data_IF_219359979576
#
_entry.id   IF_219359979576
#
_cell.length_a   1.000
_cell.length_b   1.000
_cell.length_c   1.000
_cell.angle_alpha   90.00
_cell.angle_beta   90.00
_cell.angle_gamma   90.00
#
_symmetry.space_group_name_H-M   'P 1'
#
loop_
_entity.id
_entity.type
_entity.pdbx_description
1 polymer ?
#
# COMPACT_ATOMS: atom_id res chain seq x y z
N UNK A 1 6.41 -2.13 34.02
CA UNK A 1 7.09 -3.59 34.40
C UNK A 1 6.83 -4.83 33.47
N UNK A 2 7.40 -5.84 33.26
CA UNK A 2 6.60 -6.92 32.41
C UNK A 2 6.09 -7.68 33.33
N UNK A 3 4.74 -8.48 34.00
CA UNK A 3 4.53 -9.29 34.78
C UNK A 3 5.58 -10.65 34.37
N UNK A 4 6.31 -10.85 35.33
CA UNK A 4 6.94 -12.20 35.61
C UNK A 4 6.04 -13.35 35.21
N UNK A 5 6.08 -14.10 34.37
CA UNK A 5 5.13 -15.33 33.93
C UNK A 5 5.73 -15.98 35.03
N UNK A 6 5.08 -16.47 35.99
CA UNK A 6 5.03 -17.64 36.51
C UNK A 6 5.31 -18.97 36.04
N UNK A 7 6.58 -19.51 36.66
CA UNK A 7 7.18 -20.73 36.32
C UNK A 7 6.24 -22.13 36.81
N UNK A 8 5.57 -22.83 35.82
CA UNK A 8 5.64 -24.14 35.91
C UNK A 8 6.38 -25.37 37.24
N UNK A 9 5.90 -25.59 38.23
CA UNK A 9 6.88 -26.33 39.07
C UNK A 9 6.88 -27.99 38.18
N UNK A 10 7.97 -28.61 38.38
CA UNK A 10 8.18 -30.63 37.49
C UNK A 10 7.44 -31.50 37.82
N UNK A 11 5.95 -30.81 38.79
CA UNK A 11 4.90 -32.03 39.31
C UNK A 11 3.99 -31.22 38.20
N UNK A 12 3.99 -30.16 37.78
CA UNK A 12 2.95 -29.26 37.02
C UNK A 12 3.19 -30.05 35.39
N UNK A 13 4.23 -30.26 35.52
CA UNK A 13 4.54 -30.49 33.57
C UNK A 13 4.74 -31.80 33.81
N UNK A 14 4.61 -32.66 34.49
CA UNK A 14 4.47 -34.14 34.62
C UNK A 14 3.03 -34.49 34.28
N UNK A 15 1.95 -33.88 34.89
CA UNK A 15 0.60 -33.68 35.01
C UNK A 15 0.07 -33.86 33.13
N UNK A 16 0.54 -32.41 32.70
CA UNK A 16 0.51 -32.05 31.40
C UNK A 16 0.83 -32.86 30.94
N UNK A 17 1.74 -33.76 30.58
CA UNK A 17 2.20 -34.95 30.06
C UNK A 17 1.64 -36.25 30.44
N UNK A 18 1.01 -36.27 31.60
CA UNK A 18 0.10 -37.53 31.16
C UNK A 18 -0.98 -37.75 30.53
N UNK A 19 -1.58 -35.89 30.08
CA UNK A 19 -3.31 -35.82 30.16
C UNK A 19 -2.40 -36.09 28.18
N UNK A 20 -1.79 -35.72 27.49
CA UNK A 20 -1.36 -35.99 26.70
C UNK A 20 -0.95 -37.37 26.39
N UNK A 21 -0.50 -38.14 26.97
CA UNK A 21 -0.50 -39.71 26.94
C UNK A 21 -1.64 -40.18 26.89
N UNK A 22 -2.63 -39.69 27.64
CA UNK A 22 -4.10 -40.31 27.82
C UNK A 22 -5.01 -39.97 26.55
N UNK A 23 -4.56 -39.28 25.46
CA UNK A 23 -4.78 -38.69 24.18
C UNK A 23 -4.53 -40.17 22.93
N UNK A 24 -5.41 -40.55 22.48
CA UNK A 24 -5.48 -41.69 21.48
C UNK A 24 -4.63 -41.47 19.87
N UNK A 25 -4.68 -39.65 20.02
CA UNK A 25 -3.82 -39.35 18.59
C UNK A 25 -3.23 -38.04 19.03
N UNK A 26 -1.84 -37.83 19.14
CA UNK A 26 -1.35 -36.98 19.23
C UNK A 26 -0.88 -35.99 17.86
N UNK A 27 -1.93 -34.83 18.10
CA UNK A 27 -1.48 -33.99 17.16
C UNK A 27 -0.97 -32.64 16.87
N UNK A 28 -0.30 -31.72 15.90
CA UNK A 28 0.33 -30.70 16.16
C UNK A 28 -0.39 -30.08 17.11
N UNK A 29 -1.45 -29.38 16.89
CA UNK A 29 -2.35 -29.02 17.81
C UNK A 29 -2.22 -28.64 19.66
N UNK A 30 -2.37 -30.26 19.76
CA UNK A 30 -2.45 -30.65 21.11
C UNK A 30 -0.69 -30.41 21.44
N UNK A 31 0.33 -30.47 20.92
CA UNK A 31 1.39 -30.31 21.05
C UNK A 31 1.91 -28.72 21.30
N UNK A 32 1.48 -28.02 20.53
CA UNK A 32 1.67 -26.40 20.23
C UNK A 32 0.94 -25.91 21.41
N UNK A 33 -0.56 -26.48 21.53
CA UNK A 33 -0.90 -25.57 23.16
C UNK A 33 -0.55 -26.09 24.12
N UNK A 34 0.13 -27.24 24.34
CA UNK A 34 0.81 -27.81 25.73
C UNK A 34 2.52 -26.93 25.12
N UNK A 35 2.65 -26.59 24.70
CA UNK A 35 4.19 -25.21 24.51
C UNK A 35 3.76 -24.22 24.89
N UNK A 36 2.57 -23.88 24.35
CA UNK A 36 1.82 -22.56 24.78
C UNK A 36 1.94 -22.15 26.28
N UNK A 37 0.82 -23.43 27.07
CA UNK A 37 1.01 -23.29 28.58
C UNK A 37 2.29 -23.43 29.23
N UNK A 38 3.20 -23.90 28.59
CA UNK A 38 4.77 -23.89 29.34
C UNK A 38 5.59 -22.62 29.10
N UNK A 39 5.39 -21.81 27.89
CA UNK A 39 5.55 -20.25 27.50
C UNK A 39 4.69 -19.57 27.93
N UNK A 40 3.54 -19.71 29.20
CA UNK A 40 2.65 -19.04 29.85
C UNK A 40 1.97 -18.14 28.85
N UNK A 41 1.87 -18.47 27.61
CA UNK A 41 0.79 -17.89 26.97
C UNK A 41 1.06 -17.67 25.37
N UNK A 42 0.13 -17.61 24.64
CA UNK A 42 0.49 -17.80 22.86
C UNK A 42 2.28 -17.65 22.34
N UNK A 43 2.65 -18.10 21.65
CA UNK A 43 4.04 -17.66 20.82
C UNK A 43 3.35 -16.86 20.10
N UNK A 44 4.92 -16.02 19.39
CA UNK A 44 4.48 -14.78 18.96
C UNK A 44 4.87 -15.21 17.71
N UNK A 45 2.84 -15.33 16.69
CA UNK A 45 3.31 -15.21 15.68
C UNK A 45 4.26 -13.91 14.91
N UNK A 46 4.86 -14.26 14.08
CA UNK A 46 5.62 -13.48 13.18
C UNK A 46 4.42 -12.46 12.55
N UNK A 47 4.05 -11.29 13.18
CA UNK A 47 3.10 -10.26 12.70
C UNK A 47 3.51 -10.22 11.60
N UNK A 48 2.79 -10.07 10.41
CA UNK A 48 2.87 -9.66 8.99
C UNK A 48 3.64 -8.81 9.02
N UNK A 49 4.69 -8.84 8.06
CA UNK A 49 5.59 -7.25 8.20
C UNK A 49 4.65 -6.60 7.31
N UNK A 50 4.07 -5.44 8.31
CA UNK A 50 3.24 -4.23 7.34
C UNK A 50 4.69 -3.86 6.24
N UNK A 51 4.44 -3.19 4.94
CA UNK A 51 5.56 -3.25 4.05
C UNK A 51 6.33 -1.83 4.62
N UNK A 52 7.40 -1.96 4.26
CA UNK A 52 8.45 -1.29 5.31
C UNK A 52 8.47 0.07 4.93
N UNK A 53 8.13 0.97 5.51
CA UNK A 53 8.02 2.32 5.41
C UNK A 53 8.91 2.90 3.73
N UNK A 54 8.30 3.60 2.73
CA UNK A 54 9.32 4.08 2.13
C UNK A 54 10.21 5.11 2.57
N UNK A 55 11.24 5.15 2.50
CA UNK A 55 12.53 6.00 2.81
C UNK A 55 12.75 7.12 1.89
N UNK A 56 13.24 8.19 2.65
CA UNK A 56 13.35 9.05 1.83
C UNK A 56 14.64 9.03 0.83
N UNK A 57 15.67 8.20 1.15
CA UNK A 57 16.73 8.01 0.40
C UNK A 57 16.13 7.07 -0.91
N UNK A 58 15.05 6.14 -0.66
CA UNK A 58 15.04 5.24 -1.57
C UNK A 58 13.79 5.77 -2.58
N UNK A 59 12.91 7.06 -2.39
CA UNK A 59 12.24 8.02 -3.05
C UNK A 59 13.24 8.74 -4.04
N UNK A 60 13.85 8.92 -3.13
CA UNK A 60 15.22 10.10 -4.42
C UNK A 60 15.29 9.75 -5.43
N UNK A 61 16.51 8.05 -5.09
CA UNK A 61 17.47 7.27 -5.75
C UNK A 61 16.41 6.82 -6.90
N UNK A 62 15.31 6.71 -6.55
CA UNK A 62 14.04 6.30 -7.54
C UNK A 62 13.87 7.68 -8.58
N UNK A 63 13.61 8.43 -8.02
CA UNK A 63 13.02 9.85 -8.99
C UNK A 63 14.55 10.26 -9.60
N UNK A 64 15.53 10.35 -9.22
CA UNK A 64 16.57 10.67 -10.21
C UNK A 64 16.86 9.59 -10.94
N UNK A 65 17.18 8.48 -10.66
CA UNK A 65 17.03 7.44 -11.82
C UNK A 65 15.70 7.50 -13.08
N UNK A 66 14.73 7.87 -12.86
CA UNK A 66 13.57 8.31 -13.52
C UNK A 66 14.07 9.38 -14.94
N UNK A 67 14.78 10.04 -14.38
CA UNK A 67 14.74 11.12 -15.05
C UNK A 67 16.72 11.03 -15.66
N UNK A 68 17.48 9.76 -15.41
CA UNK A 68 18.93 9.95 -15.71
C UNK A 68 19.64 10.57 -14.98
N UNK A 69 19.03 11.01 -14.19
CA UNK A 69 20.12 12.15 -12.59
C UNK A 69 20.87 11.70 -12.09
N UNK A 70 22.02 12.00 -11.80
CA UNK A 70 22.92 11.98 -10.48
C UNK A 70 22.39 12.22 -9.38
N UNK A 71 22.54 13.23 -8.92
CA UNK A 71 22.27 14.65 -8.39
C UNK A 71 21.05 15.74 -8.24
N UNK A 72 20.70 16.14 -7.26
CA UNK A 72 19.29 16.81 -6.93
C UNK A 72 19.65 18.16 -8.22
N UNK A 73 21.34 18.51 -7.98
CA UNK A 73 21.36 19.72 -8.95
C UNK A 73 21.11 19.67 -10.53
N UNK A 74 21.44 18.36 -10.88
CA UNK A 74 21.06 17.47 -12.51
C UNK A 74 19.82 17.75 -12.70
N UNK A 75 18.99 17.25 -11.77
CA UNK A 75 16.99 17.12 -11.70
C UNK A 75 16.64 18.50 -12.29
N UNK A 76 17.37 19.75 -11.39
CA UNK A 76 16.95 20.74 -11.32
C UNK A 76 17.02 21.58 -12.70
N UNK A 77 18.35 21.40 -13.64
CA UNK A 77 18.75 21.79 -14.79
C UNK A 77 18.25 20.65 -15.66
N UNK A 78 17.92 19.31 -15.28
CA UNK A 78 16.76 18.58 -16.36
C UNK A 78 15.74 19.34 -17.03
N UNK A 79 15.61 19.47 -18.30
CA UNK A 79 14.82 20.27 -19.02
C UNK A 79 13.15 19.84 -19.12
N UNK A 80 13.35 17.89 -18.68
CA UNK A 80 12.03 17.39 -18.39
C UNK A 80 11.64 17.63 -17.10
N UNK A 81 12.64 17.65 -16.60
CA UNK A 81 12.02 17.75 -15.04
C UNK A 81 11.07 19.24 -15.28
N UNK A 82 11.94 20.56 -15.16
CA UNK A 82 11.69 21.97 -15.11
C UNK A 82 10.39 21.78 -16.22
N UNK A 83 10.14 21.54 -17.18
CA UNK A 83 8.75 21.71 -18.01
C UNK A 83 8.10 20.86 -17.47
N UNK A 84 8.05 19.59 -16.67
CA UNK A 84 7.13 18.73 -15.96
C UNK A 84 6.35 19.47 -14.19
N UNK A 85 7.42 20.57 -14.37
CA UNK A 85 6.90 21.30 -13.26
C UNK A 85 6.80 22.78 -13.14
N UNK A 86 6.61 22.88 -14.10
CA UNK A 86 6.45 24.27 -14.49
C UNK A 86 4.60 24.61 -13.58
N UNK A 87 4.46 25.77 -13.55
CA UNK A 87 3.40 25.94 -12.50
C UNK A 87 3.44 25.38 -10.62
N UNK A 88 4.23 24.51 -10.18
CA UNK A 88 4.84 24.31 -9.34
C UNK A 88 5.73 24.45 -8.96
N UNK A 89 5.89 24.55 -7.40
CA UNK A 89 7.46 25.08 -6.87
C UNK A 89 7.36 23.75 -5.65
N UNK A 90 7.87 23.06 -5.77
CA UNK A 90 8.78 22.46 -4.94
C UNK A 90 10.35 22.31 -4.53
N UNK A 91 10.28 22.50 -2.97
CA UNK A 91 11.77 22.66 -2.40
C UNK A 91 12.57 21.32 -3.12
N UNK A 92 12.25 20.77 -2.73
CA UNK A 92 13.00 19.42 -2.92
C UNK A 92 13.71 18.51 -1.26
N UNK A 93 13.19 19.37 -0.04
CA UNK A 93 13.73 19.57 1.06
C UNK A 93 13.27 18.80 1.96
N UNK A 94 12.52 18.79 1.90
CA UNK A 94 11.54 17.67 2.51
C UNK A 94 10.62 16.29 2.08
N UNK A 95 11.15 15.11 3.25
CA UNK A 95 10.47 13.84 2.39
C UNK A 95 9.05 13.92 1.81
N UNK A 96 8.00 14.85 2.15
CA UNK A 96 6.47 15.18 1.46
C UNK A 96 7.04 15.32 0.13
N UNK A 97 7.94 16.22 -0.04
CA UNK A 97 8.45 16.98 -1.34
C UNK A 97 8.60 15.80 -2.32
N UNK A 98 9.67 14.71 -1.73
CA UNK A 98 10.23 13.45 -2.70
C UNK A 98 8.97 12.73 -2.60
N UNK A 99 8.12 12.54 -2.17
CA UNK A 99 6.75 11.60 -1.94
C UNK A 99 6.21 11.90 -3.00
N UNK A 100 5.84 13.07 -2.86
CA UNK A 100 5.13 13.21 -4.15
C UNK A 100 5.08 13.32 -5.91
N UNK A 101 6.53 14.11 -5.81
CA UNK A 101 7.67 13.10 -7.23
C UNK A 101 7.45 11.96 -6.75
N UNK A 102 7.63 10.98 -6.16
CA UNK A 102 7.36 9.63 -6.12
C UNK A 102 6.13 8.90 -6.86
N UNK A 103 5.22 9.82 -6.29
CA UNK A 103 3.62 9.64 -6.45
C UNK A 103 3.86 9.94 -8.20
N UNK A 104 4.03 11.03 -8.70
CA UNK A 104 4.12 11.18 -10.00
C UNK A 104 4.65 10.52 -10.90
N UNK A 105 5.78 10.24 -10.43
CA UNK A 105 6.76 9.91 -11.53
C UNK A 105 6.81 8.38 -11.65
N UNK A 106 6.76 7.77 -10.45
CA UNK A 106 7.15 6.30 -10.36
C UNK A 106 6.41 4.99 -9.96
N UNK A 107 5.27 6.00 -9.35
CA UNK A 107 4.47 5.10 -8.35
C UNK A 107 3.57 5.43 -7.10
N UNK A 108 3.22 4.16 -6.72
CA UNK A 108 2.26 4.08 -5.62
C UNK A 108 3.36 3.46 -4.40
N UNK A 109 3.36 4.39 -3.28
CA UNK A 109 4.26 3.99 -1.95
C UNK A 109 3.60 1.87 -1.78
N UNK A 110 4.47 0.79 -1.36
CA UNK A 110 4.42 -0.18 -0.81
C UNK A 110 3.09 0.28 0.20
N UNK A 111 3.60 0.64 1.11
CA UNK A 111 2.37 1.39 2.46
C UNK A 111 0.98 2.30 1.60
N UNK A 112 0.54 2.42 0.64
CA UNK A 112 -0.26 3.36 0.18
C UNK A 112 -1.02 2.39 -0.79
N UNK A 113 -0.26 1.34 -0.92
CA UNK A 113 -1.14 0.54 -1.36
C UNK A 113 -2.30 -0.51 -0.53
N UNK A 114 -3.17 -1.10 -1.46
CA UNK A 114 -4.31 -1.66 -0.74
C UNK A 114 -4.85 -1.04 0.29
N UNK A 115 -4.69 0.00 0.58
CA UNK A 115 -5.52 1.06 1.48
C UNK A 115 -7.25 1.13 1.16
N UNK A 116 -7.77 0.85 2.60
CA UNK A 116 -9.37 0.98 2.09
C UNK A 116 -9.95 2.21 2.87
N UNK A 117 -10.62 2.93 2.09
CA UNK A 117 -11.53 4.13 2.73
C UNK A 117 -12.30 4.66 1.47
N UNK A 118 -13.49 5.32 1.58
CA UNK A 118 -14.44 6.39 1.11
C UNK A 118 -13.37 6.90 -0.49
N UNK A 119 -12.19 7.46 -0.06
CA UNK A 119 -11.82 7.75 -1.16
C UNK A 119 -10.43 6.96 -2.03
N UNK A 120 -10.43 5.88 -1.65
CA UNK A 120 -9.54 4.66 -2.22
C UNK A 120 -10.60 3.88 -3.02
N UNK A 121 -9.19 3.93 -4.61
CA UNK A 121 -9.68 2.58 -5.52
C UNK A 121 -8.85 2.35 -5.77
N UNK A 122 -9.25 0.42 -5.89
CA UNK A 122 -8.32 0.06 -6.33
C UNK A 122 -6.79 -0.05 -5.34
N UNK A 123 -7.00 0.07 -4.09
CA UNK A 123 -6.25 0.32 -2.70
C UNK A 123 -5.71 1.48 -2.93
N UNK A 124 -5.58 2.55 -4.04
CA UNK A 124 -4.91 3.59 -3.67
C UNK A 124 -5.97 4.45 -3.48
N UNK A 125 -5.43 5.91 -2.95
CA UNK A 125 -6.16 6.92 -2.51
C UNK A 125 -6.06 8.23 -3.39
N UNK A 126 -7.41 7.94 -4.66
CA UNK A 126 -7.29 8.74 -6.03
C UNK A 126 -7.16 10.56 -6.12
N UNK A 127 -7.24 10.84 -4.70
CA UNK A 127 -7.00 12.45 -4.25
C UNK A 127 -5.76 12.56 -4.25
N UNK A 128 -4.69 12.04 -3.35
CA UNK A 128 -2.80 11.73 -3.46
C UNK A 128 -2.44 11.34 -4.83
N UNK A 129 -2.94 10.22 -5.39
CA UNK A 129 -2.18 9.74 -6.28
C UNK A 129 -2.86 9.45 -7.78
N UNK A 130 -2.27 10.56 -8.54
CA UNK A 130 -2.61 10.47 -10.14
C UNK A 130 -2.48 8.96 -11.26
N UNK A 131 -3.20 8.14 -10.85
CA UNK A 131 -3.18 6.73 -11.49
C UNK A 131 -4.55 5.91 -12.48
N UNK A 132 -4.65 6.74 -13.41
CA UNK A 132 -5.41 6.24 -14.50
C UNK A 132 -5.71 4.83 -14.03
N UNK A 133 -4.93 4.09 -15.12
CA UNK A 133 -4.96 3.03 -15.44
C UNK A 133 -5.28 1.85 -13.89
N UNK A 134 -4.29 2.36 -12.88
CA UNK A 134 -4.80 1.81 -11.73
C UNK A 134 -5.97 1.60 -11.03
N UNK A 135 -6.66 2.51 -11.28
CA UNK A 135 -7.82 3.21 -10.70
C UNK A 135 -8.77 2.82 -11.66
N UNK A 136 -8.72 2.59 -12.77
CA UNK A 136 -9.95 1.90 -13.98
C UNK A 136 -9.67 0.52 -13.83
N UNK A 137 -8.58 -0.13 -12.83
CA UNK A 137 -8.17 -1.82 -13.49
C UNK A 137 -7.67 -2.12 -14.71
N UNK A 138 -7.27 -1.36 -15.44
CA UNK A 138 -6.96 -1.52 -17.13
C UNK A 138 -5.43 -1.48 -17.36
N UNK A 139 -4.61 -2.08 -18.16
CA UNK A 139 -3.59 -2.20 -18.45
C UNK A 139 -3.53 -1.33 -19.90
N UNK A 140 -2.37 -0.02 -19.65
CA UNK A 140 -2.00 0.59 -20.39
C UNK A 140 -1.42 0.07 -22.17
N UNK A 141 -1.26 -1.33 -22.08
CA UNK A 141 -0.86 -2.33 -23.55
C UNK A 141 -1.99 -2.22 -23.98
N UNK A 142 -3.23 -2.99 -23.02
CA UNK A 142 -4.24 -3.75 -23.96
C UNK A 142 -5.63 -3.41 -24.39
N UNK A 143 -5.64 -2.33 -23.22
CA UNK A 143 -7.33 -1.15 -22.93
C UNK A 143 -7.66 -0.54 -24.29
N UNK A 144 -8.72 -0.60 -24.34
CA UNK A 144 -9.22 0.07 -25.93
C UNK A 144 -9.86 1.20 -24.96
N UNK A 145 -10.66 2.62 -26.03
CA UNK A 145 -10.90 3.78 -25.88
C UNK A 145 -12.39 3.11 -25.02
N UNK A 146 -13.00 2.28 -25.31
CA UNK A 146 -14.21 1.62 -25.08
C UNK A 146 -14.29 1.27 -23.51
N UNK A 147 -13.35 0.06 -22.81
CA UNK A 147 -12.81 -0.09 -21.86
C UNK A 147 -12.84 0.70 -20.89
N UNK A 148 -11.61 1.79 -21.30
CA UNK A 148 -11.71 3.29 -20.17
C UNK A 148 -13.22 3.83 -20.32
N UNK A 149 -14.04 3.89 -20.91
CA UNK A 149 -15.32 4.21 -20.84
C UNK A 149 -16.36 3.56 -19.70
N UNK A 150 -16.14 1.42 -20.11
CA UNK A 150 -17.13 1.02 -19.15
C UNK A 150 -16.62 1.31 -17.77
N UNK A 151 -15.40 1.02 -17.66
CA UNK A 151 -14.79 1.49 -16.29
C UNK A 151 -15.02 2.64 -15.53
N UNK A 152 -15.10 4.18 -16.44
CA UNK A 152 -15.59 4.88 -15.84
C UNK A 152 -17.34 4.88 -15.26
N UNK A 153 -17.68 4.02 -16.41
CA UNK A 153 -19.32 4.29 -15.94
C UNK A 153 -19.94 3.34 -14.55
N UNK A 154 -18.54 1.86 -14.80
CA UNK A 154 -19.42 1.57 -12.85
C UNK A 154 -18.47 2.17 -11.98
N UNK A 155 -17.30 2.97 -11.99
CA UNK A 155 -16.62 3.99 -10.93
C UNK A 155 -18.01 4.95 -10.70
N UNK A 156 -18.25 5.47 -11.80
CA UNK A 156 -19.45 6.58 -11.75
C UNK A 156 -20.82 5.99 -10.84
N UNK A 157 -20.93 5.12 -11.28
CA UNK A 157 -22.46 4.70 -10.68
C UNK A 157 -22.05 4.46 -8.55
N UNK A 158 -21.04 4.15 -8.45
CA UNK A 158 -20.45 3.80 -6.85
C UNK A 158 -20.51 4.82 -6.56
N UNK A 159 -19.49 6.23 -7.39
CA UNK A 159 -18.95 7.21 -6.42
C UNK A 159 -19.92 8.95 -7.17
N UNK A 160 -20.65 8.48 -7.59
CA UNK A 160 -21.25 9.59 -8.00
C UNK A 160 -21.77 10.64 -6.87
N UNK A 161 -21.53 11.80 -6.43
CA UNK A 161 -22.41 12.75 -5.49
C UNK A 161 -23.60 12.43 -5.25
N UNK A 162 -24.72 12.41 -6.30
CA UNK A 162 -25.95 12.08 -6.18
C UNK A 162 -26.12 10.19 -5.29
N UNK A 163 -25.44 9.77 -5.58
CA UNK A 163 -25.68 8.26 -5.34
C UNK A 163 -25.10 8.48 -3.72
N UNK A 164 -24.32 9.60 -3.16
CA UNK A 164 -23.96 9.43 -1.49
C UNK A 164 -22.32 9.48 -1.90
N UNK A 165 -21.93 9.49 -3.13
CA UNK A 165 -20.15 9.56 -3.38
C UNK A 165 -20.08 11.03 -3.32
N UNK A 166 -18.19 11.15 -2.84
CA UNK A 166 -17.46 12.52 -2.45
C UNK A 166 -17.20 13.13 -4.30
N UNK A 167 -17.89 14.44 -3.99
CA UNK A 167 -17.60 15.23 -5.49
C UNK A 167 -16.32 15.31 -5.54
N UNK A 168 -14.95 15.57 -4.87
CA UNK A 168 -14.12 15.40 -5.37
C UNK A 168 -13.14 14.30 -6.21
N UNK A 169 -13.67 13.26 -5.44
CA UNK A 169 -12.97 11.68 -6.06
C UNK A 169 -13.86 12.31 -7.53
N UNK A 170 -15.16 12.00 -7.21
CA UNK A 170 -15.71 12.10 -8.78
C UNK A 170 -15.27 12.96 -9.93
N UNK A 171 -14.98 13.87 -9.20
CA UNK A 171 -13.83 15.04 -10.12
C UNK A 171 -12.63 14.44 -10.63
N UNK A 172 -12.29 13.75 -10.08
CA UNK A 172 -10.60 13.35 -10.03
C UNK A 172 -10.69 12.20 -10.95
N UNK A 173 -11.93 11.30 -10.71
CA UNK A 173 -12.17 10.17 -12.02
C UNK A 173 -12.34 10.68 -13.16
N UNK A 174 -13.36 11.65 -13.08
CA UNK A 174 -13.48 12.15 -14.70
C UNK A 174 -11.84 12.59 -14.88
N UNK A 175 -11.44 13.72 -14.46
CA UNK A 175 -10.20 13.83 -14.91
C UNK A 175 -9.37 13.12 -15.77
N UNK A 176 -8.85 11.60 -14.89
CA UNK A 176 -8.22 10.65 -15.17
C UNK A 176 -9.00 9.49 -16.51
N UNK A 177 -10.03 9.78 -16.30
CA UNK A 177 -10.61 9.25 -17.97
C UNK A 177 -10.21 10.04 -19.08
N UNK A 178 -10.31 11.56 -18.83
CA UNK A 178 -10.56 12.45 -19.91
C UNK A 178 -8.82 12.72 -20.21
N UNK A 179 -7.76 13.09 -19.16
CA UNK A 179 -6.32 12.16 -19.69
C UNK A 179 -6.54 10.86 -20.56
N UNK A 180 -6.51 10.00 -19.84
CA UNK A 180 -6.58 8.77 -20.74
C UNK A 180 -7.25 8.40 -22.27
N UNK A 181 -8.54 9.13 -22.22
CA UNK A 181 -8.89 9.47 -23.78
C UNK A 181 -8.27 10.47 -24.37
N UNK A 182 -7.30 11.54 -24.33
CA UNK A 182 -6.54 11.99 -25.14
C UNK A 182 -5.08 11.89 -25.23
N UNK A 183 -4.72 10.81 -24.18
CA UNK A 183 -3.71 9.87 -24.54
C UNK A 183 -3.93 8.76 -25.70
N UNK A 184 -4.86 7.99 -25.90
CA UNK A 184 -5.22 7.29 -26.72
C UNK A 184 -5.60 7.45 -28.41
N UNK A 185 -5.22 8.71 -28.74
CA UNK A 185 -6.18 10.01 -29.83
C UNK A 185 -5.54 8.67 -30.84
#
# INVERSE_FOLDING_TARGET
MAARKKRLTKLEVIALIGQIKGEKEISDEILLSFAEKINGGPFLSPKAKKPKAMTLAAAKKAVLSNFDCKTVTDLRKNKNFTMSMTGETIALKSKADWMKLYRRWIGVPPEERDQAGSNCINGINVLENFRPWHVFGLDSKTASKDDVKNAFRDLAKVHHPDVGGDKHVFERIQKMRDSLLALMK
#
